data_IF_464817159930
#
_entry.id   IF_464817159930
#
_cell.length_a   1.000
_cell.length_b   1.000
_cell.length_c   1.000
_cell.angle_alpha   90.00
_cell.angle_beta   90.00
_cell.angle_gamma   90.00
#
_symmetry.space_group_name_H-M   'P 1'
#
loop_
_entity.id
_entity.type
_entity.pdbx_description
1 polymer ?
#
# COMPACT_ATOMS: atom_id res chain seq x y z
N UNK A 1 -7.74 -18.69 21.94
CA UNK A 1 -9.12 -17.91 21.35
C UNK A 1 -9.91 -16.90 23.05
N UNK A 2 -9.56 -17.40 24.39
CA UNK A 2 -10.34 -17.01 24.94
C UNK A 2 -10.00 -15.37 25.51
N UNK A 3 -8.65 -14.75 24.47
CA UNK A 3 -7.97 -13.78 24.76
C UNK A 3 -8.78 -12.76 24.12
N UNK A 4 -9.25 -13.03 22.52
CA UNK A 4 -9.87 -12.22 21.87
C UNK A 4 -10.96 -11.57 22.34
N UNK A 5 -11.67 -12.02 22.64
CA UNK A 5 -13.16 -12.28 23.30
C UNK A 5 -12.96 -11.48 24.72
N UNK A 6 -12.12 -10.98 25.83
CA UNK A 6 -11.83 -10.07 26.57
C UNK A 6 -11.53 -8.75 26.37
N UNK A 7 -11.46 -8.03 25.10
CA UNK A 7 -11.11 -7.17 24.79
C UNK A 7 -12.27 -6.86 23.77
N UNK A 8 -13.46 -7.01 23.57
CA UNK A 8 -14.51 -6.75 22.95
C UNK A 8 -15.19 -5.49 23.96
N UNK A 9 -15.42 -4.20 23.43
CA UNK A 9 -16.48 -3.58 24.83
C UNK A 9 -17.95 -4.08 24.72
N UNK A 10 -18.24 -4.68 26.01
CA UNK A 10 -19.71 -4.58 26.35
C UNK A 10 -20.76 -4.17 25.50
N UNK A 11 -21.09 -4.88 24.20
CA UNK A 11 -21.94 -4.93 23.34
C UNK A 11 -23.56 -4.88 24.23
N UNK A 12 -24.33 -3.70 24.29
CA UNK A 12 -25.57 -4.05 25.00
C UNK A 12 -26.78 -4.39 24.07
N UNK A 13 -27.39 -5.22 24.68
CA UNK A 13 -28.65 -6.14 23.44
C UNK A 13 -29.18 -5.37 23.21
N UNK A 14 -29.63 -4.57 21.46
CA UNK A 14 -30.51 -3.87 21.39
C UNK A 14 -31.50 -4.90 20.75
N UNK A 15 -32.96 -4.70 21.41
CA UNK A 15 -34.11 -4.81 20.85
C UNK A 15 -35.04 -4.00 20.71
N UNK A 16 -34.60 -3.66 18.74
CA UNK A 16 -34.96 -2.46 18.40
C UNK A 16 -35.04 -3.04 16.83
N UNK A 17 -36.28 -2.51 16.69
CA UNK A 17 -37.07 -3.14 15.39
C UNK A 17 -36.11 -2.78 13.70
N UNK A 18 -36.11 -3.35 13.07
CA UNK A 18 -35.66 -3.75 12.07
C UNK A 18 -35.60 -2.72 11.06
N UNK A 19 -34.96 -1.26 11.10
CA UNK A 19 -35.25 -0.79 9.72
C UNK A 19 -34.69 -1.25 8.52
N UNK A 20 -35.26 -1.08 7.63
CA UNK A 20 -34.91 -1.67 5.97
C UNK A 20 -33.74 -0.81 5.41
N UNK A 21 -32.70 -2.25 5.19
CA UNK A 21 -31.22 -1.25 5.32
C UNK A 21 -30.81 -1.42 3.71
N UNK A 22 -32.00 -0.84 2.83
CA UNK A 22 -31.68 -0.44 1.69
C UNK A 22 -31.59 1.17 1.63
N UNK A 23 -31.41 2.00 2.39
CA UNK A 23 -31.00 3.29 2.28
C UNK A 23 -29.61 3.94 2.79
N UNK A 24 -29.27 2.75 2.82
CA UNK A 24 -27.28 3.07 3.13
C UNK A 24 -26.14 3.17 1.11
N UNK A 25 -26.31 4.46 1.59
CA UNK A 25 -25.23 4.84 0.43
C UNK A 25 -23.99 4.02 0.41
N UNK A 26 -23.49 2.94 0.55
CA UNK A 26 -22.49 2.10 1.60
C UNK A 26 -21.59 2.10 0.47
N UNK A 27 -20.12 1.82 0.86
CA UNK A 27 -18.86 1.71 0.45
C UNK A 27 -19.30 0.45 -0.44
N UNK A 28 -18.35 -0.13 -1.56
CA UNK A 28 -18.62 -1.70 -2.11
C UNK A 28 -17.81 -2.23 -1.64
N UNK A 29 -17.31 -1.76 0.05
CA UNK A 29 -17.11 -3.30 1.14
C UNK A 29 -18.23 -3.47 1.69
N UNK A 30 -18.91 -2.75 2.38
CA UNK A 30 -19.98 -2.73 2.58
C UNK A 30 -21.16 -3.59 2.29
N UNK A 31 -21.94 -3.24 0.99
CA UNK A 31 -22.46 -4.05 -0.01
C UNK A 31 -21.42 -5.90 -0.11
N UNK A 32 -20.04 -5.73 -0.75
CA UNK A 32 -19.46 -7.18 -0.43
C UNK A 32 -20.00 -8.33 1.07
N UNK A 33 -19.40 -7.31 2.05
CA UNK A 33 -19.46 -8.10 3.33
C UNK A 33 -21.40 -8.69 3.84
N UNK A 34 -22.15 -8.05 3.32
CA UNK A 34 -23.19 -8.26 3.25
C UNK A 34 -24.27 -9.18 2.02
N UNK A 35 -23.48 -8.93 1.17
CA UNK A 35 -23.81 -10.34 0.32
C UNK A 35 -22.59 -11.51 0.44
N UNK A 36 -21.86 -11.56 0.96
CA UNK A 36 -21.14 -12.73 1.92
C UNK A 36 -22.00 -12.98 3.37
N UNK A 37 -22.29 -12.52 4.13
CA UNK A 37 -23.28 -12.61 5.50
C UNK A 37 -24.51 -13.15 4.72
N UNK A 38 -25.10 -12.73 4.14
CA UNK A 38 -26.48 -13.47 3.33
C UNK A 38 -25.95 -15.17 2.75
N UNK A 39 -25.01 -15.40 1.97
CA UNK A 39 -24.79 -16.73 1.63
C UNK A 39 -24.37 -17.62 2.34
N UNK A 40 -23.73 -16.91 3.65
CA UNK A 40 -23.18 -17.76 5.03
C UNK A 40 -24.19 -18.03 5.78
N UNK A 41 -25.31 -17.15 5.76
CA UNK A 41 -26.31 -17.24 6.54
C UNK A 41 -27.06 -18.42 6.22
N UNK A 42 -27.71 -18.39 4.42
CA UNK A 42 -28.11 -20.02 3.69
C UNK A 42 -27.32 -20.49 3.60
N UNK A 43 -26.23 -20.82 3.66
CA UNK A 43 -25.57 -22.00 3.54
C UNK A 43 -25.76 -22.17 5.81
N UNK A 44 -26.08 -21.72 6.84
CA UNK A 44 -25.90 -22.32 7.93
C UNK A 44 -27.38 -22.46 8.07
N UNK A 45 -28.25 -22.36 7.72
CA UNK A 45 -29.74 -22.62 7.39
C UNK A 45 -29.68 -23.74 7.43
N UNK A 46 -29.32 -24.31 5.63
CA UNK A 46 -29.09 -25.55 5.43
C UNK A 46 -28.63 -26.45 5.91
N UNK A 47 -27.75 -26.25 6.91
CA UNK A 47 -27.43 -26.96 8.06
C UNK A 47 -27.67 -27.11 8.96
N UNK A 48 -28.08 -26.08 9.57
CA UNK A 48 -28.60 -26.07 11.45
C UNK A 48 -29.63 -27.59 11.05
N UNK A 49 -30.67 -28.26 10.11
CA UNK A 49 -31.28 -29.14 10.65
C UNK A 49 -31.23 -30.57 10.20
N UNK A 50 -29.36 -30.66 9.91
CA UNK A 50 -28.89 -31.97 9.42
C UNK A 50 -27.87 -32.29 10.78
N UNK A 51 -27.94 -33.46 10.71
CA UNK A 51 -26.97 -34.22 12.00
C UNK A 51 -25.44 -34.25 10.82
N UNK A 52 -24.56 -33.99 11.89
CA UNK A 52 -23.33 -33.52 11.12
C UNK A 52 -22.40 -35.40 11.03
N UNK A 53 -21.77 -35.54 10.19
CA UNK A 53 -21.36 -36.33 9.78
C UNK A 53 -20.29 -37.03 10.99
N UNK A 54 -19.58 -35.82 11.68
CA UNK A 54 -18.72 -36.10 12.94
C UNK A 54 -19.19 -35.50 14.10
N UNK A 55 -19.48 -36.35 15.13
CA UNK A 55 -19.96 -35.39 16.64
C UNK A 55 -18.63 -34.59 16.51
N UNK A 56 -18.95 -33.01 16.69
CA UNK A 56 -18.24 -32.18 17.51
C UNK A 56 -18.41 -31.87 18.33
N UNK A 57 -17.06 -31.78 19.47
CA UNK A 57 -16.98 -31.37 20.87
C UNK A 57 -17.85 -30.11 21.21
N UNK A 58 -17.92 -28.96 20.16
CA UNK A 58 -18.30 -27.83 20.27
C UNK A 58 -19.86 -27.24 19.11
N UNK A 59 -20.74 -27.05 20.36
CA UNK A 59 -21.72 -26.81 19.64
C UNK A 59 -21.98 -25.36 18.68
N UNK A 60 -21.33 -25.93 17.60
CA UNK A 60 -20.91 -24.55 16.43
C UNK A 60 -22.40 -23.94 15.74
N UNK A 61 -23.36 -25.02 16.04
CA UNK A 61 -24.39 -23.93 15.94
C UNK A 61 -24.88 -22.75 16.11
N UNK A 62 -24.72 -23.07 17.62
CA UNK A 62 -24.78 -21.74 18.68
C UNK A 62 -23.76 -20.83 18.35
N UNK A 63 -22.11 -21.20 18.16
CA UNK A 63 -21.14 -20.81 17.97
C UNK A 63 -21.54 -19.64 16.74
N UNK A 64 -21.90 -20.49 15.49
CA UNK A 64 -22.54 -19.65 13.91
C UNK A 64 -23.67 -18.50 14.49
N UNK A 65 -24.63 -18.92 15.04
CA UNK A 65 -25.71 -18.05 15.14
C UNK A 65 -24.98 -16.56 16.03
N UNK A 66 -24.73 -16.71 17.12
CA UNK A 66 -23.51 -15.54 17.65
C UNK A 66 -22.78 -14.83 17.14
N UNK A 67 -21.96 -15.67 16.28
CA UNK A 67 -21.21 -14.54 15.28
C UNK A 67 -21.81 -13.61 14.12
N UNK A 68 -22.63 -14.50 13.55
CA UNK A 68 -23.51 -13.98 12.06
C UNK A 68 -24.58 -12.48 13.23
N UNK A 69 -25.10 -12.84 14.71
CA UNK A 69 -25.44 -11.55 15.10
C UNK A 69 -24.90 -10.48 15.59
N UNK A 70 -23.27 -10.78 15.76
CA UNK A 70 -22.22 -10.08 15.93
C UNK A 70 -21.59 -9.51 14.59
N UNK A 71 -21.66 -10.47 13.09
CA UNK A 71 -21.22 -9.65 11.98
C UNK A 71 -22.61 -8.60 11.64
N UNK A 72 -23.67 -8.62 12.00
CA UNK A 72 -25.02 -7.89 11.65
C UNK A 72 -24.32 -6.37 12.49
N UNK A 73 -24.10 -6.69 14.20
CA UNK A 73 -23.53 -5.36 14.86
C UNK A 73 -22.73 -4.64 14.38
N UNK A 74 -21.65 -5.86 14.04
CA UNK A 74 -20.47 -4.96 13.01
C UNK A 74 -20.93 -4.23 12.17
N UNK A 75 -21.65 -4.60 11.11
CA UNK A 75 -22.01 -4.03 9.75
C UNK A 75 -22.98 -2.57 10.27
N UNK A 76 -23.97 -2.73 10.83
CA UNK A 76 -24.59 -1.27 11.90
C UNK A 76 -24.08 -0.42 12.38
N UNK A 77 -22.67 -0.60 13.10
CA UNK A 77 -21.50 0.32 13.68
C UNK A 77 -20.72 0.55 12.25
N UNK A 78 -20.60 0.53 11.35
CA UNK A 78 -19.55 0.64 10.18
C UNK A 78 -18.55 -0.20 10.78
N UNK A 79 -18.27 -1.18 11.58
CA UNK A 79 -16.69 -1.37 11.84
C UNK A 79 -16.89 -3.00 11.12
N UNK A 80 -16.45 -2.69 9.93
CA UNK A 80 -16.55 -3.92 8.47
C UNK A 80 -15.41 -4.45 8.57
N UNK A 81 -14.07 -3.85 9.13
CA UNK A 81 -12.89 -5.28 9.27
C UNK A 81 -13.55 -5.76 10.59
N UNK A 82 -13.76 -5.59 11.25
CA UNK A 82 -14.64 -6.40 12.77
C UNK A 82 -15.79 -7.74 12.02
N UNK A 83 -16.28 -6.91 10.97
CA UNK A 83 -17.47 -7.73 10.65
C UNK A 83 -16.70 -8.51 9.44
N UNK A 84 -16.08 -8.34 8.71
CA UNK A 84 -15.35 -9.52 8.12
C UNK A 84 -14.28 -10.61 8.88
N UNK A 85 -13.77 -9.81 9.95
CA UNK A 85 -13.04 -11.03 10.92
C UNK A 85 -14.22 -12.42 11.51
N UNK A 86 -15.08 -11.69 11.49
CA UNK A 86 -16.51 -12.81 12.62
C UNK A 86 -17.07 -13.31 10.97
N UNK A 87 -17.40 -12.75 10.27
CA UNK A 87 -18.16 -13.56 9.34
C UNK A 87 -16.96 -14.97 8.99
N UNK A 88 -15.90 -14.56 8.44
CA UNK A 88 -14.76 -15.68 8.16
C UNK A 88 -14.78 -16.71 8.99
N UNK A 89 -14.96 -16.22 10.35
CA UNK A 89 -14.53 -17.03 11.81
C UNK A 89 -16.42 -18.04 11.79
N UNK A 90 -17.14 -17.49 11.44
CA UNK A 90 -18.03 -18.19 11.69
C UNK A 90 -17.94 -19.16 10.33
N UNK A 91 -17.87 -18.94 9.59
CA UNK A 91 -17.58 -20.12 8.05
C UNK A 91 -16.22 -20.86 8.00
N UNK A 92 -15.27 -20.65 9.12
CA UNK A 92 -14.49 -22.06 9.43
C UNK A 92 -15.89 -22.74 10.67
N UNK A 93 -16.72 -21.95 11.32
CA UNK A 93 -17.50 -23.06 12.10
C UNK A 93 -18.46 -23.86 11.47
N UNK A 94 -18.43 -23.28 10.23
CA UNK A 94 -19.56 -24.01 9.47
C UNK A 94 -19.12 -25.56 8.88
N UNK A 95 -17.71 -25.67 8.97
CA UNK A 95 -17.38 -26.94 8.19
C UNK A 95 -17.76 -28.02 9.46
N UNK A 96 -18.07 -27.27 10.91
CA UNK A 96 -18.32 -28.70 11.93
C UNK A 96 -20.00 -29.24 10.73
N UNK A 97 -20.65 -28.74 10.28
CA UNK A 97 -22.29 -29.04 10.11
C UNK A 97 -21.99 -29.88 8.53
N UNK A 98 -20.71 -30.01 7.93
CA UNK A 98 -20.16 -30.56 6.70
C UNK A 98 -20.89 -31.93 6.52
N UNK A 99 -21.12 -32.81 6.11
CA UNK A 99 -21.10 -34.15 5.31
C UNK A 99 -19.64 -34.36 5.17
N UNK A 100 -19.41 -35.69 5.10
CA UNK A 100 -17.67 -36.26 4.46
C UNK A 100 -17.83 -36.19 3.07
N UNK A 101 -18.04 -35.51 2.36
CA UNK A 101 -18.64 -34.94 0.55
C UNK A 101 -18.28 -33.77 0.50
N UNK A 102 -18.98 -33.07 1.16
CA UNK A 102 -19.44 -31.77 1.33
C UNK A 102 -18.07 -31.63 2.16
N UNK A 103 -17.24 -31.43 3.03
CA UNK A 103 -15.75 -31.26 3.04
C UNK A 103 -14.60 -31.64 2.54
N UNK A 104 -14.48 -32.88 1.47
CA UNK A 104 -13.79 -33.40 0.73
C UNK A 104 -13.98 -32.11 -0.80
N UNK A 105 -15.10 -31.75 -0.90
CA UNK A 105 -15.07 -30.97 -1.91
C UNK A 105 -14.90 -29.49 -1.45
N UNK A 106 -14.93 -28.86 -0.55
CA UNK A 106 -14.06 -27.63 0.46
C UNK A 106 -13.20 -27.81 0.34
N UNK A 107 -12.66 -28.50 0.75
CA UNK A 107 -11.09 -28.69 0.82
C UNK A 107 -10.58 -28.99 -0.61
N UNK A 108 -10.79 -29.55 -1.74
CA UNK A 108 -10.23 -29.43 -2.84
C UNK A 108 -10.52 -27.82 -3.47
N UNK A 109 -11.82 -26.92 -2.97
CA UNK A 109 -11.55 -25.43 -3.20
C UNK A 109 -10.43 -24.75 -2.50
N UNK A 110 -10.47 -24.84 -1.52
CA UNK A 110 -9.34 -24.04 -0.61
C UNK A 110 -8.26 -24.38 -1.06
N UNK A 111 -7.57 -25.88 -1.42
CA UNK A 111 -6.70 -25.67 -1.84
C UNK A 111 -6.20 -24.93 -3.10
N UNK A 112 -7.07 -25.28 -3.99
CA UNK A 112 -7.36 -24.47 -5.24
C UNK A 112 -6.95 -23.22 -5.03
N UNK A 113 -7.50 -22.22 -4.26
CA UNK A 113 -7.58 -20.96 -3.84
C UNK A 113 -6.05 -20.72 -3.58
N UNK A 114 -5.55 -21.79 -2.20
CA UNK A 114 -4.12 -21.61 -1.83
C UNK A 114 -2.97 -21.64 -2.76
N UNK A 115 -3.38 -22.62 -3.80
CA UNK A 115 -2.24 -22.88 -5.08
C UNK A 115 -2.02 -21.59 -5.70
N UNK A 116 -3.03 -20.60 -6.23
CA UNK A 116 -3.40 -19.68 -7.26
C UNK A 116 -1.57 -18.92 -6.63
N UNK A 117 -1.44 -18.75 -8.37
CA UNK A 117 -0.22 -18.26 -8.16
C UNK A 117 -0.08 -16.24 -7.41
N UNK A 118 -1.04 -15.76 -7.41
CA UNK A 118 -1.45 -14.27 -6.85
C UNK A 118 -1.09 -14.41 -4.94
N UNK A 119 -1.12 -15.46 -4.21
CA UNK A 119 -0.80 -15.88 -3.11
C UNK A 119 0.92 -16.61 -2.70
N UNK A 120 1.66 -15.19 -2.95
CA UNK A 120 2.99 -15.39 -2.69
C UNK A 120 3.79 -15.46 -1.24
N UNK A 121 3.27 -17.14 -0.39
CA UNK A 121 3.79 -16.98 0.87
C UNK A 121 3.75 -19.04 0.70
N UNK A 122 5.05 -19.22 -0.11
CA UNK A 122 5.30 -20.44 -0.14
C UNK A 122 5.19 -21.86 1.48
N UNK A 123 5.47 -20.67 2.55
CA UNK A 123 5.34 -21.65 4.12
C UNK A 123 3.55 -21.83 3.99
N UNK A 124 2.79 -21.30 3.95
CA UNK A 124 0.94 -21.38 3.62
C UNK A 124 1.15 -22.20 2.48
N UNK A 125 1.05 -22.54 1.62
CA UNK A 125 0.87 -23.70 0.50
C UNK A 125 1.58 -24.91 1.43
N UNK A 126 2.72 -24.92 1.50
CA UNK A 126 3.32 -25.89 2.25
C UNK A 126 2.54 -26.31 3.46
N UNK A 127 2.20 -25.87 4.16
CA UNK A 127 1.47 -26.29 5.55
C UNK A 127 -0.17 -26.50 5.13
N UNK A 128 -0.48 -25.59 4.52
CA UNK A 128 -1.73 -26.17 3.71
C UNK A 128 -2.19 -27.70 3.10
N UNK A 129 -0.94 -28.12 2.22
CA UNK A 129 -0.75 -29.27 1.41
C UNK A 129 -0.16 -30.06 2.39
N UNK A 130 0.46 -30.01 3.67
CA UNK A 130 1.03 -31.28 4.60
C UNK A 130 -0.40 -31.29 5.37
N UNK A 131 -1.49 -30.45 6.03
CA UNK A 131 -2.46 -30.29 6.77
C UNK A 131 -3.85 -31.39 5.42
N UNK A 132 -3.92 -31.43 4.39
CA UNK A 132 -4.85 -31.64 3.60
C UNK A 132 -4.79 -32.95 2.30
N UNK A 133 -3.07 -33.10 2.71
CA UNK A 133 -2.99 -33.97 1.05
C UNK A 133 -2.25 -34.98 2.16
N UNK A 134 -1.93 -36.14 1.86
CA UNK A 134 -1.38 -37.34 1.77
C UNK A 134 -0.79 -37.81 0.70
N UNK A 135 0.61 -37.74 -0.02
CA UNK A 135 1.61 -37.76 -1.16
C UNK A 135 0.96 -37.10 -2.29
N UNK A 136 0.60 -35.63 -1.96
CA UNK A 136 0.20 -34.69 -3.20
C UNK A 136 -0.69 -34.97 -3.69
N UNK A 137 -2.16 -35.91 -3.22
CA UNK A 137 -3.54 -36.55 -3.12
C UNK A 137 -4.12 -36.06 -1.95
N UNK A 138 -5.67 -35.53 -2.27
CA UNK A 138 -6.40 -34.90 -1.11
C UNK A 138 -6.60 -36.23 -0.39
N UNK A 139 -6.24 -36.60 0.97
CA UNK A 139 -6.61 -37.53 2.05
C UNK A 139 -8.27 -37.97 1.77
N UNK A 140 -8.34 -39.17 1.58
CA UNK A 140 -9.79 -39.93 1.75
C UNK A 140 -10.68 -39.28 3.06
N UNK A 141 -10.09 -39.25 4.08
CA UNK A 141 -11.02 -38.29 5.19
C UNK A 141 -9.93 -37.27 6.13
N UNK A 142 -10.54 -36.12 5.43
CA UNK A 142 -10.15 -35.19 6.20
C UNK A 142 -11.24 -34.73 7.54
N UNK A 143 -10.38 -34.48 8.64
CA UNK A 143 -11.07 -33.67 9.77
C UNK A 143 -11.97 -32.89 9.64
N UNK A 144 -12.88 -32.43 10.02
CA UNK A 144 -13.51 -30.90 10.03
C UNK A 144 -12.28 -30.04 10.56
N UNK A 145 -11.61 -29.97 11.47
CA UNK A 145 -10.51 -29.02 12.46
C UNK A 145 -9.48 -28.85 11.22
N UNK A 146 -9.21 -30.12 10.86
CA UNK A 146 -8.12 -29.94 10.02
C UNK A 146 -8.35 -29.35 8.40
N UNK A 147 -9.56 -28.78 7.91
CA UNK A 147 -10.53 -28.02 7.39
C UNK A 147 -10.72 -26.45 7.80
N UNK A 148 -10.91 -26.30 9.13
CA UNK A 148 -10.78 -24.96 9.67
C UNK A 148 -9.26 -24.96 9.29
N UNK A 149 -8.49 -25.05 10.19
CA UNK A 149 -7.16 -24.85 10.37
C UNK A 149 -6.75 -24.20 8.86
N UNK A 150 -7.11 -25.19 7.85
CA UNK A 150 -6.03 -24.23 6.44
C UNK A 150 -7.07 -23.11 6.62
N UNK A 151 -8.16 -23.37 6.47
CA UNK A 151 -9.12 -21.65 5.91
C UNK A 151 -8.59 -20.58 6.92
N UNK A 152 -8.37 -21.03 8.20
CA UNK A 152 -7.55 -20.06 9.05
C UNK A 152 -6.20 -19.60 8.29
N UNK A 153 -5.63 -20.09 7.87
CA UNK A 153 -4.64 -19.81 7.39
C UNK A 153 -4.78 -19.06 5.73
N UNK A 154 -5.88 -19.42 5.23
CA UNK A 154 -5.66 -18.49 4.32
C UNK A 154 -6.82 -17.27 4.14
N UNK A 155 -7.35 -17.70 5.19
CA UNK A 155 -8.01 -16.23 6.18
C UNK A 155 -7.27 -15.17 6.46
N UNK A 156 -6.09 -15.67 7.16
CA UNK A 156 -5.43 -15.10 7.62
C UNK A 156 -4.29 -14.03 6.74
N UNK A 157 -4.15 -14.95 5.61
CA UNK A 157 -3.29 -14.48 4.36
C UNK A 157 -4.23 -12.92 3.87
N UNK A 158 -5.43 -13.81 3.40
CA UNK A 158 -6.62 -12.72 3.02
C UNK A 158 -6.34 -11.22 4.04
N UNK A 159 -6.32 -11.37 5.43
CA UNK A 159 -6.34 -10.25 5.96
C UNK A 159 -4.85 -9.51 6.06
N UNK A 160 -4.13 -9.83 5.67
CA UNK A 160 -3.15 -9.34 5.96
C UNK A 160 -2.38 -8.68 4.46
N UNK A 161 -2.94 -9.22 3.14
CA UNK A 161 -3.16 -8.32 2.11
C UNK A 161 -4.06 -7.42 2.20
N UNK A 162 -5.12 -6.99 3.12
CA UNK A 162 -6.05 -6.10 3.08
C UNK A 162 -5.28 -5.11 4.03
N UNK A 163 -4.86 -5.48 4.87
CA UNK A 163 -4.00 -4.78 5.51
C UNK A 163 -3.28 -4.34 5.22
N UNK A 164 -1.88 -4.24 4.32
CA UNK A 164 -1.04 -4.05 3.44
C UNK A 164 -1.71 -2.97 2.73
N UNK A 165 -2.63 -3.10 1.74
CA UNK A 165 -3.55 -2.42 0.59
C UNK A 165 -3.60 -1.33 1.54
N UNK A 166 -4.75 -1.85 2.51
CA UNK A 166 -4.88 -0.07 3.67
C UNK A 166 -3.56 1.02 3.79
N UNK A 167 -2.99 0.40 4.45
CA UNK A 167 -1.51 1.39 4.77
C UNK A 167 -0.59 1.50 3.60
N UNK A 168 -0.84 1.11 2.28
CA UNK A 168 -0.13 2.00 0.87
C UNK A 168 -1.40 2.86 0.80
N UNK A 169 -2.81 2.64 0.80
CA UNK A 169 -3.99 3.51 0.39
C UNK A 169 -3.30 4.97 1.25
N UNK A 170 -3.28 4.38 2.48
CA UNK A 170 -3.15 5.61 3.43
C UNK A 170 -1.90 6.45 2.90
N UNK A 171 -0.45 5.83 2.77
CA UNK A 171 0.61 6.43 2.64
C UNK A 171 0.04 7.04 1.03
N UNK A 172 -0.42 6.67 0.33
CA UNK A 172 -0.65 7.46 -1.04
C UNK A 172 -1.44 8.32 -0.80
N UNK A 173 -2.48 8.91 -0.31
CA UNK A 173 -2.92 10.03 0.70
C UNK A 173 -2.03 11.15 0.92
N UNK A 174 -1.39 10.50 1.65
CA UNK A 174 -0.64 11.41 2.62
C UNK A 174 0.05 12.07 1.33
N UNK A 175 0.57 10.98 0.53
CA UNK A 175 1.88 11.64 -0.07
C UNK A 175 1.34 12.60 -1.33
N UNK A 176 0.02 12.26 -1.45
CA UNK A 176 -0.85 13.55 -2.36
C UNK A 176 -0.93 14.40 -1.74
N UNK A 177 -1.62 13.97 -0.70
CA UNK A 177 -2.05 15.61 0.14
C UNK A 177 -0.61 16.42 0.44
N UNK A 178 1.19 16.09 0.54
CA UNK A 178 2.04 16.98 0.71
C UNK A 178 2.24 17.15 -0.75
N UNK A 179 2.11 17.01 -1.67
CA UNK A 179 2.38 17.03 -2.99
C UNK A 179 1.17 18.45 -3.60
N UNK A 180 0.39 17.81 -3.41
CA UNK A 180 -0.61 18.90 -3.67
C UNK A 180 -0.80 19.87 -2.72
N UNK A 181 -0.10 20.21 -1.29
CA UNK A 181 0.35 21.67 -0.84
C UNK A 181 1.78 21.88 -0.94
N UNK A 182 2.67 21.17 -1.71
CA UNK A 182 3.72 21.63 -2.10
C UNK A 182 3.63 22.50 -3.33
N UNK A 183 2.46 21.95 -4.43
CA UNK A 183 1.94 22.92 -5.81
C UNK A 183 1.24 23.71 -5.48
N UNK A 184 0.64 23.67 -4.39
CA UNK A 184 -0.23 24.96 -4.32
C UNK A 184 0.37 26.09 -3.60
N UNK A 185 1.42 25.96 -2.71
CA UNK A 185 2.02 26.65 -1.91
C UNK A 185 3.15 27.35 -3.08
N UNK A 186 4.06 26.41 -4.23
CA UNK A 186 4.42 27.16 -5.29
C UNK A 186 3.92 27.75 -6.28
N UNK A 187 2.20 27.45 -6.60
CA UNK A 187 1.58 28.25 -7.24
C UNK A 187 1.47 29.61 -6.65
N UNK A 188 1.08 29.65 -5.55
CA UNK A 188 0.76 31.11 -4.28
C UNK A 188 2.23 31.86 -4.32
N UNK A 189 3.26 31.03 -3.89
CA UNK A 189 4.64 32.19 -3.46
C UNK A 189 5.51 31.94 -4.74
N UNK A 190 5.13 31.33 -6.09
CA UNK A 190 6.38 31.03 -6.89
C UNK A 190 6.67 32.70 -7.88
N UNK A 191 7.29 32.82 -8.51
CA UNK A 191 7.57 33.81 -9.40
C UNK A 191 6.44 34.19 -10.45
N UNK A 192 6.37 35.02 -10.71
CA UNK A 192 5.10 35.62 -11.76
C UNK A 192 5.60 34.60 -13.19
N UNK A 193 4.47 34.74 -14.13
CA UNK A 193 4.80 33.63 -14.84
C UNK A 193 5.57 34.45 -15.98
N UNK A 194 4.87 35.51 -15.75
CA UNK A 194 5.72 36.79 -17.01
C UNK A 194 7.25 37.04 -17.04
N UNK A 195 7.66 36.64 -15.91
CA UNK A 195 9.33 36.82 -15.56
C UNK A 195 9.61 35.47 -16.40
N UNK A 196 9.76 34.04 -16.57
CA UNK A 196 10.09 33.08 -17.72
C UNK A 196 9.83 33.17 -19.35
N UNK A 197 9.31 34.22 -19.48
CA UNK A 197 9.42 34.82 -21.01
C UNK A 197 10.38 36.08 -21.43
N UNK A 198 11.27 35.89 -20.21
CA UNK A 198 12.08 37.40 -20.26
C UNK A 198 13.42 36.57 -20.12
N UNK A 199 14.35 37.05 -21.15
CA UNK A 199 16.03 36.25 -21.07
C UNK A 199 16.69 37.25 -20.59
N UNK A 200 16.32 37.79 -19.17
CA UNK A 200 17.15 38.91 -18.62
C UNK A 200 17.72 38.19 -17.67
N UNK A 201 19.02 38.39 -17.25
CA UNK A 201 19.45 37.79 -15.99
C UNK A 201 19.10 38.27 -14.79
N UNK A 202 17.98 37.91 -14.74
CA UNK A 202 17.26 38.28 -13.13
C UNK A 202 18.19 39.16 -11.99
N UNK A 203 18.22 39.79 -11.90
CA UNK A 203 19.10 40.72 -10.49
C UNK A 203 18.40 39.65 -9.72
N UNK A 204 19.14 39.15 -8.72
CA UNK A 204 18.68 38.39 -7.43
C UNK A 204 17.89 39.59 -5.93
N UNK A 205 17.02 40.14 -6.97
CA UNK A 205 16.57 41.02 -5.38
C UNK A 205 15.82 40.85 -4.31
N UNK A 206 15.47 39.37 -4.26
CA UNK A 206 14.79 38.68 -3.66
C UNK A 206 15.50 37.17 -2.88
N UNK A 207 16.28 37.27 -2.23
CA UNK A 207 16.77 35.59 -2.12
C UNK A 207 16.35 34.50 -1.91
N UNK A 208 15.17 35.06 -0.43
CA UNK A 208 14.58 34.16 0.52
C UNK A 208 13.73 33.60 -0.51
N UNK A 209 12.99 34.16 -1.84
CA UNK A 209 11.65 33.52 -2.04
C UNK A 209 12.28 32.44 -3.42
N UNK A 210 13.27 32.76 -3.86
CA UNK A 210 14.30 32.24 -4.66
C UNK A 210 15.04 30.63 -3.96
N UNK A 211 15.17 30.46 -2.48
CA UNK A 211 15.41 29.57 -1.93
C UNK A 211 14.26 29.01 -1.59
N UNK A 212 13.39 29.41 -1.50
CA UNK A 212 11.68 28.56 -1.20
C UNK A 212 11.67 27.91 -2.53
N UNK A 213 11.12 28.73 -3.32
CA UNK A 213 11.19 27.90 -5.19
C UNK A 213 11.89 26.72 -5.20
N UNK A 214 13.42 26.91 -5.00
CA UNK A 214 13.86 25.80 -5.35
C UNK A 214 13.88 24.68 -4.36
N UNK A 215 13.52 24.82 -3.16
CA UNK A 215 13.13 23.57 -1.84
C UNK A 215 11.72 23.14 -2.51
N UNK A 216 10.94 24.04 -2.73
CA UNK A 216 9.62 23.35 -2.88
C UNK A 216 9.64 22.76 -4.31
N UNK A 217 10.26 22.99 -5.40
CA UNK A 217 10.23 22.43 -6.49
C UNK A 217 11.41 20.85 -6.54
N UNK A 218 11.86 21.08 -5.54
CA UNK A 218 12.57 19.61 -4.84
C UNK A 218 11.73 18.83 -3.95
N UNK A 219 11.10 19.33 -3.29
CA UNK A 219 9.58 18.51 -2.58
C UNK A 219 8.90 17.80 -3.31
N UNK A 220 8.47 19.00 -4.61
CA UNK A 220 8.04 18.50 -6.00
C UNK A 220 8.27 17.11 -6.34
N UNK A 221 9.98 16.84 -6.65
CA UNK A 221 10.54 15.70 -7.34
C UNK A 221 10.84 14.42 -6.51
N UNK A 222 11.01 14.92 -5.12
CA UNK A 222 10.98 13.96 -4.02
C UNK A 222 9.66 13.22 -4.28
N UNK A 223 8.40 13.93 -3.96
CA UNK A 223 7.14 13.17 -4.37
C UNK A 223 6.89 12.29 -5.69
N UNK A 224 7.48 13.12 -6.46
CA UNK A 224 7.66 12.21 -8.00
C UNK A 224 8.35 10.84 -7.66
N UNK A 225 9.29 11.00 -7.19
CA UNK A 225 9.96 9.89 -6.64
C UNK A 225 9.67 9.06 -5.85
N UNK A 226 8.92 9.46 -4.44
CA UNK A 226 8.09 8.50 -3.91
C UNK A 226 7.04 7.82 -4.22
N UNK A 227 6.11 8.55 -5.42
CA UNK A 227 5.05 7.81 -6.03
C UNK A 227 5.55 7.06 -7.14
N UNK A 228 6.78 7.16 -7.59
CA UNK A 228 7.18 6.11 -8.86
C UNK A 228 7.96 4.53 -7.78
N UNK A 229 8.58 4.64 -6.65
CA UNK A 229 8.95 4.23 -5.63
C UNK A 229 8.23 2.87 -5.32
N UNK A 230 7.23 3.85 -4.90
CA UNK A 230 5.39 3.01 -4.57
C UNK A 230 5.02 2.41 -5.48
N UNK A 231 5.05 2.54 -7.17
CA UNK A 231 4.59 1.93 -8.12
C UNK A 231 5.30 0.35 -8.01
N UNK A 232 6.58 0.47 -7.98
CA UNK A 232 7.49 -0.49 -8.21
C UNK A 232 7.60 -1.54 -7.05
N UNK A 233 7.31 -1.28 -5.64
CA UNK A 233 7.22 -1.65 -4.37
C UNK A 233 6.50 -2.76 -4.45
N UNK A 234 5.14 -2.71 -5.06
CA UNK A 234 3.83 -3.35 -5.09
C UNK A 234 4.27 -4.93 -5.64
N UNK A 235 5.52 -5.09 -6.15
CA UNK A 235 6.12 -6.34 -6.86
C UNK A 235 6.65 -7.38 -6.00
N UNK A 236 7.35 -6.87 -4.84
CA UNK A 236 8.19 -7.46 -3.81
C UNK A 236 7.03 -7.75 -2.52
N UNK A 237 6.59 -9.03 -2.21
CA UNK A 237 5.75 -9.61 -1.20
C UNK A 237 6.81 -9.37 0.03
N UNK A 238 7.77 -9.40 -0.04
CA UNK A 238 8.48 -9.48 1.18
C UNK A 238 8.26 -8.74 2.13
N UNK A 239 7.51 -8.93 3.14
CA UNK A 239 6.90 -8.22 4.73
C UNK A 239 7.66 -7.09 5.00
N UNK A 240 8.10 -6.03 4.62
CA UNK A 240 9.17 -5.09 5.12
C UNK A 240 7.99 -4.60 6.20
N UNK A 241 9.23 -4.07 7.48
CA UNK A 241 9.13 -3.47 8.82
C UNK A 241 8.02 -2.00 8.12
N UNK A 242 7.13 -2.24 8.90
CA UNK A 242 5.98 -1.14 8.82
C UNK A 242 6.13 -0.01 9.42
N UNK A 243 6.76 0.18 10.41
CA UNK A 243 7.49 1.47 11.02
C UNK A 243 8.44 1.91 10.46
N UNK A 244 9.61 1.63 9.50
CA UNK A 244 10.55 2.16 8.58
C UNK A 244 9.91 2.80 7.70
N UNK A 245 8.64 2.29 7.09
CA UNK A 245 8.17 3.32 6.26
C UNK A 245 7.86 5.05 5.79
N UNK A 246 7.70 5.08 7.13
CA UNK A 246 6.77 6.97 6.98
C UNK A 246 8.36 7.34 7.39
N UNK A 247 9.35 6.77 7.94
CA UNK A 247 10.61 7.27 8.36
C UNK A 247 11.36 7.51 7.16
N UNK A 248 11.52 6.75 6.02
CA UNK A 248 11.67 6.63 5.02
C UNK A 248 11.52 7.81 4.01
N UNK A 249 10.06 7.68 4.14
CA UNK A 249 9.48 9.17 3.23
C UNK A 249 9.64 9.96 3.99
N UNK A 250 9.74 10.56 5.16
CA UNK A 250 10.30 11.85 5.74
C UNK A 250 11.40 11.66 5.39
N UNK A 251 12.31 10.92 5.76
CA UNK A 251 13.59 11.12 5.12
C UNK A 251 14.32 11.70 3.93
N UNK A 252 13.11 10.81 2.71
CA UNK A 252 13.54 11.44 1.45
C UNK A 252 13.45 12.36 1.46
N UNK A 253 12.14 13.10 1.56
CA UNK A 253 11.62 14.85 1.34
C UNK A 253 12.93 15.84 2.21
N UNK A 254 12.94 15.04 3.62
CA UNK A 254 14.55 16.38 3.91
C UNK A 254 15.90 15.60 3.65
N UNK A 255 15.97 14.95 2.92
CA UNK A 255 17.04 14.74 2.21
C UNK A 255 17.30 15.46 0.50
N UNK A 256 16.11 15.46 -0.05
CA UNK A 256 15.58 16.33 -0.90
C UNK A 256 16.09 17.50 -0.62
N UNK A 257 15.43 18.18 0.44
CA UNK A 257 15.52 19.37 0.58
C UNK A 257 16.87 19.83 1.15
N UNK A 258 17.41 19.17 1.87
CA UNK A 258 19.07 18.95 2.14
C UNK A 258 19.72 19.40 1.01
N UNK A 259 19.91 18.30 -0.48
CA UNK A 259 20.39 18.25 -1.50
C UNK A 259 20.24 19.29 -2.33
N UNK A 260 19.13 20.19 -2.09
CA UNK A 260 18.53 21.05 -2.77
C UNK A 260 19.45 22.10 -2.34
N UNK A 261 19.36 22.23 -1.03
CA UNK A 261 20.04 23.51 -0.34
C UNK A 261 21.55 23.41 -0.54
N UNK A 262 22.17 22.03 -0.60
CA UNK A 262 23.66 22.47 -0.75
C UNK A 262 24.02 22.36 -2.47
N UNK A 263 23.49 21.88 -3.11
CA UNK A 263 23.39 22.20 -4.72
C UNK A 263 23.51 23.93 -5.08
N UNK A 264 22.03 24.34 -4.66
CA UNK A 264 22.21 25.62 -4.86
C UNK A 264 23.48 26.73 -3.65
N UNK A 265 23.73 26.23 -2.69
CA UNK A 265 25.10 26.65 -2.03
C UNK A 265 26.64 26.62 -2.73
N UNK A 266 26.64 25.71 -3.34
CA UNK A 266 27.89 25.03 -4.43
C UNK A 266 27.27 25.83 -5.73
N UNK A 267 26.20 26.13 -6.19
CA UNK A 267 26.11 27.24 -7.29
C UNK A 267 26.52 28.78 -6.83
N UNK A 268 25.74 28.94 -6.08
CA UNK A 268 25.95 30.62 -5.18
C UNK A 268 27.60 30.60 -4.65
N UNK A 269 28.10 30.14 -4.23
CA UNK A 269 29.34 30.04 -4.06
C UNK A 269 30.42 30.16 -5.18
N UNK A 270 29.79 30.26 -6.66
CA UNK A 270 30.49 30.34 -8.10
C UNK A 270 31.60 29.67 -8.24
N UNK A 271 31.12 28.19 -7.25
CA UNK A 271 32.63 27.11 -8.02
C UNK A 271 32.13 27.08 -9.66
N UNK A 272 30.65 27.23 -10.19
CA UNK A 272 30.33 27.19 -11.42
C UNK A 272 29.99 28.50 -11.91
N UNK A 273 30.76 28.44 -13.07
CA UNK A 273 30.93 29.78 -14.41
C UNK A 273 28.89 29.87 -14.45
N UNK A 274 28.84 31.26 -13.52
CA UNK A 274 27.99 32.35 -13.52
C UNK A 274 27.10 32.12 -15.24
N UNK A 275 27.83 32.93 -15.73
CA UNK A 275 27.73 32.85 -17.13
C UNK A 275 26.41 32.00 -18.01
N UNK A 276 26.82 31.13 -17.62
CA UNK A 276 25.94 29.88 -18.42
C UNK A 276 24.99 29.51 -17.54
N UNK A 277 24.85 29.32 -16.45
CA UNK A 277 23.88 28.85 -15.46
C UNK A 277 22.43 29.77 -16.00
N UNK A 278 21.73 29.47 -16.80
CA UNK A 278 20.63 29.99 -16.89
C UNK A 278 19.30 29.16 -15.74
N UNK A 279 18.27 30.42 -15.17
CA UNK A 279 17.46 30.03 -14.08
C UNK A 279 16.48 28.73 -14.75
N UNK A 280 16.49 28.57 -16.14
CA UNK A 280 15.50 27.26 -16.40
C UNK A 280 16.35 25.81 -15.65
N UNK A 281 17.96 26.30 -16.13
CA UNK A 281 18.98 25.08 -15.83
C UNK A 281 18.98 24.59 -13.94
N UNK A 282 18.93 25.80 -13.33
CA UNK A 282 18.47 26.09 -11.70
C UNK A 282 17.28 25.28 -11.26
N UNK A 283 16.34 25.74 -11.99
CA UNK A 283 14.76 24.65 -11.40
C UNK A 283 15.31 23.74 -11.97
N UNK A 284 15.62 22.98 -13.11
CA UNK A 284 15.77 21.62 -13.77
C UNK A 284 16.40 21.03 -12.40
N UNK A 285 17.72 21.62 -11.95
CA UNK A 285 18.58 21.06 -10.95
C UNK A 285 18.36 20.83 -9.60
N UNK A 286 17.38 21.96 -9.32
CA UNK A 286 16.72 21.93 -8.03
C UNK A 286 15.42 20.33 -8.02
N UNK A 287 14.97 20.50 -9.32
CA UNK A 287 13.85 19.53 -9.61
C UNK A 287 14.76 18.04 -9.53
N UNK A 288 15.30 17.87 -10.45
CA UNK A 288 16.52 16.57 -10.30
C UNK A 288 17.46 16.01 -8.99
N UNK A 289 18.05 17.42 -8.23
CA UNK A 289 17.84 16.87 -7.09
C UNK A 289 17.11 16.39 -5.75
N UNK A 290 15.30 16.72 -6.19
CA UNK A 290 14.71 16.16 -5.87
C UNK A 290 14.52 14.57 -6.13
N UNK A 291 15.11 14.41 -6.97
CA UNK A 291 14.62 12.95 -6.97
C UNK A 291 15.76 11.74 -6.68
N UNK A 292 15.50 10.46 -6.53
CA UNK A 292 16.72 9.54 -5.71
C UNK A 292 18.09 10.09 -6.02
N UNK A 293 18.96 9.65 -5.20
CA UNK A 293 20.33 9.38 -5.47
C UNK A 293 20.60 9.59 -7.22
N UNK A 294 20.24 8.06 -7.50
CA UNK A 294 20.35 7.67 -8.52
C UNK A 294 20.24 8.38 -9.94
N UNK A 295 19.64 9.14 -10.05
CA UNK A 295 19.42 10.25 -10.87
C UNK A 295 20.15 11.31 -11.08
N UNK A 296 20.01 11.93 -9.66
CA UNK A 296 21.19 12.76 -9.54
C UNK A 296 22.51 12.68 -10.22
N UNK A 297 22.84 11.37 -9.66
CA UNK A 297 24.55 10.85 -10.43
C UNK A 297 24.50 11.03 -11.68
N UNK A 298 23.66 10.14 -12.43
CA UNK A 298 23.54 10.26 -13.66
C UNK A 298 22.93 11.60 -14.50
N UNK A 299 22.57 12.62 -14.03
CA UNK A 299 22.50 13.97 -13.81
C UNK A 299 23.64 14.58 -14.46
N UNK A 300 24.19 14.80 -13.10
CA UNK A 300 25.62 15.15 -13.15
C UNK A 300 26.78 14.43 -14.09
N UNK A 301 27.06 13.23 -14.10
CA UNK A 301 27.91 12.76 -15.34
C UNK A 301 27.06 12.96 -16.70
N UNK A 302 25.82 13.00 -16.84
CA UNK A 302 25.38 13.53 -18.14
C UNK A 302 26.34 15.24 -18.52
N UNK A 303 26.25 15.92 -17.64
CA UNK A 303 26.86 17.08 -17.55
C UNK A 303 27.98 17.50 -17.52
N UNK A 304 28.39 16.86 -17.09
CA UNK A 304 30.58 16.43 -16.61
C UNK A 304 30.77 15.90 -18.26
N UNK A 305 30.03 14.91 -18.86
CA UNK A 305 30.58 14.48 -20.08
C UNK A 305 30.08 15.36 -21.16
N UNK A 306 29.24 16.14 -20.76
CA UNK A 306 28.73 17.33 -22.17
C UNK A 306 30.28 18.77 -21.91
N UNK A 307 30.54 18.45 -21.09
CA UNK A 307 31.55 20.19 -20.98
C UNK A 307 32.97 19.69 -20.92
N UNK A 308 33.15 18.59 -20.68
CA UNK A 308 34.66 17.77 -20.91
C UNK A 308 35.17 18.24 -22.39
N UNK A 309 34.25 17.97 -23.35
CA UNK A 309 34.66 17.40 -25.16
C UNK A 309 35.19 18.86 -25.64
N UNK A 310 34.32 20.30 -24.83
CA UNK A 310 34.70 21.39 -25.86
C UNK A 310 35.88 22.09 -25.43
N UNK A 311 36.72 21.65 -24.40
CA UNK A 311 38.02 22.12 -23.85
C UNK A 311 38.93 20.90 -24.46
N UNK A 312 38.93 20.31 -24.76
CA UNK A 312 40.04 19.40 -25.82
C UNK A 312 40.04 19.66 -27.17
N UNK A 313 38.44 20.24 -27.79
CA UNK A 313 38.43 20.63 -29.16
C UNK A 313 38.84 22.16 -29.45
N UNK A 314 38.91 22.76 -28.30
CA UNK A 314 39.48 24.35 -28.12
C UNK A 314 41.10 24.24 -28.06
N UNK A 315 41.38 23.21 -27.32
CA UNK A 315 43.57 23.41 -27.70
C UNK A 315 43.94 23.04 -28.15
N UNK A 316 42.99 21.72 -29.22
CA UNK A 316 43.21 20.91 -30.30
C UNK A 316 43.18 22.09 -31.87
N UNK A 317 42.74 23.55 -31.86
CA UNK A 317 42.47 24.42 -32.33
C UNK A 317 43.56 25.20 -32.21
N UNK A 318 43.83 25.78 -31.19
CA UNK A 318 45.20 26.65 -30.83
C UNK A 318 46.60 25.81 -30.81
N UNK A 319 46.88 24.41 -30.93
CA UNK A 319 47.91 23.87 -31.36
C UNK A 319 48.06 23.92 -32.49
N UNK A 320 47.11 24.43 -33.74
CA UNK A 320 47.34 24.36 -34.92
C UNK A 320 47.56 25.36 -35.49
N UNK A 321 47.55 27.03 -34.39
CA UNK A 321 47.62 28.50 -35.40
C UNK A 321 49.33 28.66 -34.55
N UNK A 322 50.07 28.17 -34.59
CA UNK A 322 51.87 28.40 -34.03
C UNK A 322 52.61 28.24 -35.70
N UNK A 323 52.42 28.98 -36.63
CA UNK A 323 53.75 29.29 -37.79
C UNK A 323 55.17 28.64 -37.14
#
# INVERSE_FOLDING_TARGET
MTEVLKETPAIRTVSGDFQPLWRFSGSSRQFRLHANYLQTLHEFQALAGRQPAVPSPINWQTQVRELLELVMQAMQHRALDLGWRLLKTAQRYLVYGFTQEEIQIKAAEVLREISDPKINSPWRKDAARSILTDCDQLRENISPQALAEVMQLLHDYQNSVYHVLHLQNRRLQLLSLYTTGAVLAWVLLGPDIKAFTTSQVYPLTQPKLQWLIVLLLSWIGAAISGFVSSFKQVRSNTIPSEISEYTLTFARFALAGLSSIALFTVLGAGIIDQSKLTYDVLLALALVSGFSERLVTRAVEIFMERTVPLQNAQQVKEIKVKP
#
